data_IF_736919813581
#
_entry.id   IF_736919813581
#
_cell.length_a   1.000
_cell.length_b   1.000
_cell.length_c   1.000
_cell.angle_alpha   90.00
_cell.angle_beta   90.00
_cell.angle_gamma   90.00
#
_symmetry.space_group_name_H-M   'P 1'
#
loop_
_entity.id
_entity.type
_entity.pdbx_description
1 polymer ?
#
# COMPACT_ATOMS: atom_id res chain seq x y z
N UNK A 1 38.86 -19.45 37.08
CA UNK A 1 37.14 -19.17 36.81
C UNK A 1 36.74 -18.30 36.99
N UNK A 2 35.90 -17.51 35.89
CA UNK A 2 35.58 -16.23 35.98
C UNK A 2 34.01 -16.54 34.79
N UNK A 3 32.86 -17.24 35.30
CA UNK A 3 31.51 -17.17 34.29
C UNK A 3 30.61 -15.72 34.24
N UNK A 4 31.20 -14.98 34.21
CA UNK A 4 30.67 -13.56 33.97
C UNK A 4 30.53 -12.49 32.40
N UNK A 5 31.50 -12.69 31.84
CA UNK A 5 31.53 -12.32 30.53
C UNK A 5 30.61 -12.87 29.84
N UNK A 6 29.73 -13.79 29.76
CA UNK A 6 28.83 -14.37 29.01
C UNK A 6 27.91 -13.96 28.92
N UNK A 7 26.94 -13.77 30.24
CA UNK A 7 25.72 -12.98 30.35
C UNK A 7 25.02 -12.34 29.64
N UNK A 8 26.23 -11.23 29.62
CA UNK A 8 25.87 -9.51 29.28
C UNK A 8 25.95 -9.36 27.95
N UNK A 9 26.52 -10.74 26.88
CA UNK A 9 26.14 -10.54 25.67
C UNK A 9 24.37 -10.89 25.41
N UNK A 10 24.10 -11.88 26.38
CA UNK A 10 22.70 -13.18 25.59
C UNK A 10 21.81 -11.73 26.11
N UNK A 11 21.85 -10.66 26.69
CA UNK A 11 20.63 -9.44 27.18
C UNK A 11 20.81 -8.45 26.25
N UNK A 12 21.86 -8.57 25.34
CA UNK A 12 22.31 -7.85 24.16
C UNK A 12 21.63 -8.37 22.91
N UNK A 13 21.38 -9.38 22.68
CA UNK A 13 20.68 -9.92 21.54
C UNK A 13 19.14 -10.56 21.74
N UNK A 14 18.74 -10.29 23.11
CA UNK A 14 17.32 -10.04 23.74
C UNK A 14 16.88 -8.73 23.50
N UNK A 15 17.33 -7.79 22.57
CA UNK A 15 16.89 -6.38 22.38
C UNK A 15 16.93 -5.86 20.57
N UNK A 16 16.94 -7.81 19.90
CA UNK A 16 16.63 -7.08 18.48
C UNK A 16 15.04 -6.71 18.56
N UNK A 17 14.18 -5.75 17.93
CA UNK A 17 13.41 -5.59 17.76
C UNK A 17 12.32 -6.56 17.59
N UNK A 18 11.60 -7.37 17.99
CA UNK A 18 10.77 -8.47 17.53
C UNK A 18 10.01 -7.90 16.26
N UNK A 19 10.83 -8.09 15.23
CA UNK A 19 9.69 -7.50 13.78
C UNK A 19 8.81 -6.18 13.45
N UNK A 20 9.70 -5.01 14.01
CA UNK A 20 8.86 -4.62 13.54
C UNK A 20 9.05 -3.73 12.06
N UNK A 21 7.49 -3.77 11.54
CA UNK A 21 6.92 -3.52 10.54
C UNK A 21 6.57 -2.19 10.85
N UNK A 22 6.89 -1.18 9.44
CA UNK A 22 6.65 0.36 9.87
C UNK A 22 5.92 0.89 8.18
N UNK A 23 4.76 1.15 8.36
CA UNK A 23 3.88 1.68 7.03
C UNK A 23 2.57 1.91 7.73
N UNK A 24 2.12 2.50 6.64
CA UNK A 24 0.96 3.60 6.64
C UNK A 24 -0.70 3.19 5.46
N UNK A 25 -1.82 3.69 5.65
CA UNK A 25 -2.63 3.76 4.52
C UNK A 25 -2.86 5.19 4.45
N UNK A 26 -2.87 5.57 3.26
CA UNK A 26 -3.42 6.66 2.89
C UNK A 26 -5.39 6.66 2.01
N UNK A 27 -5.80 6.97 2.15
CA UNK A 27 -7.16 6.85 1.61
C UNK A 27 -7.61 8.42 0.81
N UNK A 28 -7.97 7.81 -0.43
CA UNK A 28 -7.98 9.19 -1.30
C UNK A 28 -9.80 9.04 -1.35
N UNK A 29 -10.41 10.03 -1.47
CA UNK A 29 -12.16 10.12 -1.41
C UNK A 29 -12.24 11.47 -2.60
N UNK A 30 -12.79 11.68 -3.23
CA UNK A 30 -13.43 12.03 -4.13
C UNK A 30 -14.88 12.47 -4.30
N UNK A 31 -15.57 13.55 -4.47
CA UNK A 31 -17.17 13.56 -4.70
C UNK A 31 -17.52 14.90 -5.40
N UNK A 32 -18.52 14.87 -6.11
CA UNK A 32 -18.55 16.54 -7.20
C UNK A 32 -19.87 16.77 -6.05
N UNK A 33 -19.95 16.58 -4.71
CA UNK A 33 -20.70 17.63 -3.51
C UNK A 33 -20.33 17.05 -2.35
N UNK A 34 -20.70 18.65 -1.88
CA UNK A 34 -20.59 19.09 -1.14
C UNK A 34 -20.85 17.80 -0.40
N UNK A 35 -20.09 17.06 0.61
CA UNK A 35 -20.51 16.08 1.85
C UNK A 35 -19.74 15.92 3.24
N UNK A 36 -20.19 15.44 4.05
CA UNK A 36 -19.12 15.17 5.44
C UNK A 36 -19.07 13.69 4.97
N UNK A 37 -18.04 13.02 4.78
CA UNK A 37 -17.69 11.77 5.31
C UNK A 37 -17.12 11.30 6.70
N UNK A 38 -17.53 9.92 7.29
CA UNK A 38 -16.55 9.66 7.90
C UNK A 38 -15.79 8.60 7.66
N UNK A 39 -14.74 8.42 7.97
CA UNK A 39 -13.89 7.49 7.51
C UNK A 39 -13.85 6.58 8.92
N UNK A 40 -14.04 5.52 9.03
CA UNK A 40 -13.92 4.20 10.09
C UNK A 40 -12.87 3.54 9.67
N UNK A 41 -11.67 3.16 10.60
CA UNK A 41 -10.85 2.42 10.13
C UNK A 41 -10.41 1.10 11.24
N UNK A 42 -10.55 0.07 11.47
CA UNK A 42 -10.53 -0.93 12.34
C UNK A 42 -9.33 -2.02 11.85
N UNK A 43 -8.67 -2.21 12.82
CA UNK A 43 -7.82 -3.23 12.37
C UNK A 43 -8.25 -5.16 13.59
N UNK A 44 -8.18 -5.90 12.64
CA UNK A 44 -9.25 -7.23 12.95
C UNK A 44 -10.72 -7.45 12.55
N UNK A 45 -11.01 -7.93 10.87
CA UNK A 45 -12.13 -8.04 10.75
C UNK A 45 -13.14 -8.91 11.47
N UNK A 46 -12.71 -9.85 12.21
CA UNK A 46 -13.64 -10.93 13.35
C UNK A 46 -14.03 -10.01 14.66
N UNK A 47 -13.23 -9.27 15.36
CA UNK A 47 -13.26 -8.22 16.39
C UNK A 47 -12.41 -7.14 16.54
N UNK A 48 -13.49 -6.06 16.04
CA UNK A 48 -12.40 -4.94 15.54
C UNK A 48 -13.36 -4.36 16.92
N UNK A 49 -12.09 -4.36 17.62
CA UNK A 49 -11.61 -3.45 19.10
C UNK A 49 -10.93 -1.89 18.76
N UNK A 50 -10.30 -2.22 17.84
CA UNK A 50 -9.33 -0.90 17.74
C UNK A 50 -10.21 -0.20 16.57
N UNK A 51 -10.57 0.59 16.77
CA UNK A 51 -11.75 1.70 15.84
C UNK A 51 -10.95 3.09 15.98
N UNK A 52 -10.66 3.24 14.31
CA UNK A 52 -10.31 4.89 14.70
C UNK A 52 -11.23 5.35 13.43
N UNK A 53 -11.99 6.31 13.51
CA UNK A 53 -12.96 7.48 12.98
C UNK A 53 -12.45 9.05 12.67
N UNK A 54 -12.48 9.07 11.52
CA UNK A 54 -12.15 10.25 11.06
C UNK A 54 -12.88 10.90 10.05
N UNK A 55 -13.08 12.62 10.41
CA UNK A 55 -13.80 13.28 9.93
C UNK A 55 -13.05 13.78 8.57
N UNK A 56 -13.84 13.56 7.16
CA UNK A 56 -13.37 13.55 5.87
C UNK A 56 -14.52 14.89 5.14
N UNK A 57 -14.27 15.87 5.22
CA UNK A 57 -15.49 17.04 4.71
C UNK A 57 -14.71 16.90 2.91
N UNK A 58 -15.98 16.28 2.32
CA UNK A 58 -15.98 16.38 0.59
C UNK A 58 -15.89 17.41 0.01
N UNK A 59 -15.30 18.52 -0.85
CA UNK A 59 -16.02 19.23 -1.57
C UNK A 59 -15.95 18.87 -3.08
N UNK A 60 -16.27 19.73 -3.96
CA UNK A 60 -16.65 19.59 -5.43
C UNK A 60 -15.31 19.91 -5.93
N UNK A 61 -14.80 18.89 -6.93
CA UNK A 61 -13.81 19.04 -7.65
C UNK A 61 -12.14 18.76 -6.82
N UNK A 62 -12.50 18.87 -5.56
CA UNK A 62 -11.00 18.28 -4.98
C UNK A 62 -10.96 17.18 -4.25
N UNK A 63 -9.80 16.40 -4.29
CA UNK A 63 -9.28 15.54 -3.92
C UNK A 63 -8.92 15.34 -2.33
N UNK A 64 -9.76 14.81 -1.50
CA UNK A 64 -9.60 14.26 0.05
C UNK A 64 -8.30 13.18 0.55
N UNK A 65 -7.15 13.82 0.84
CA UNK A 65 -6.34 12.56 1.34
C UNK A 65 -6.65 12.84 3.19
N UNK A 66 -6.61 11.10 3.29
CA UNK A 66 -6.48 10.73 4.65
C UNK A 66 -5.40 10.08 4.57
N UNK A 67 -3.64 10.56 5.47
CA UNK A 67 -2.83 10.04 5.22
C UNK A 67 -1.80 9.56 6.18
N UNK A 68 -0.82 9.09 6.02
CA UNK A 68 -0.48 8.56 7.61
C UNK A 68 -1.29 8.26 8.82
N UNK A 69 -2.58 7.41 8.33
CA UNK A 69 -2.80 6.26 8.94
C UNK A 69 -2.12 5.21 9.60
N UNK A 70 -1.31 4.95 10.88
CA UNK A 70 -0.59 3.70 11.44
C UNK A 70 -1.29 2.66 10.78
N UNK A 71 -0.50 1.34 10.17
CA UNK A 71 -0.77 -0.26 10.01
C UNK A 71 0.18 -1.21 10.76
N UNK A 72 -1.07 -2.18 10.66
CA UNK A 72 -0.70 -3.85 11.19
C UNK A 72 -0.11 -4.85 10.05
N UNK A 73 0.80 -4.86 9.58
CA UNK A 73 0.96 -5.94 8.84
C UNK A 73 0.63 -7.18 8.83
N UNK A 74 0.09 -8.32 7.93
CA UNK A 74 0.12 -9.83 8.52
C UNK A 74 -1.40 -9.57 9.27
N UNK A 75 -1.90 -8.31 9.31
CA UNK A 75 -3.80 -8.66 10.21
C UNK A 75 -4.39 -7.96 8.91
N UNK A 76 -5.81 -8.40 8.46
CA UNK A 76 -6.91 -7.70 7.91
C UNK A 76 -7.57 -6.84 8.65
N UNK A 77 -7.80 -5.43 8.06
CA UNK A 77 -8.62 -4.67 8.71
C UNK A 77 -9.76 -4.26 7.48
N UNK A 78 -10.77 -3.24 8.02
CA UNK A 78 -11.44 -2.85 7.41
C UNK A 78 -11.45 -1.09 7.11
N UNK A 79 -12.09 -0.88 6.05
CA UNK A 79 -12.10 0.44 6.00
C UNK A 79 -13.54 0.46 5.47
N UNK A 80 -14.48 1.37 6.66
CA UNK A 80 -15.76 1.48 6.20
C UNK A 80 -15.74 3.37 6.00
N UNK A 81 -16.76 3.56 4.77
CA UNK A 81 -16.47 5.39 4.75
C UNK A 81 -17.66 5.53 4.75
N UNK A 82 -18.77 6.44 5.40
CA UNK A 82 -19.93 6.48 5.39
C UNK A 82 -19.97 7.78 4.95
N UNK A 83 -20.89 8.33 4.11
CA UNK A 83 -21.25 9.68 3.23
C UNK A 83 -22.27 10.21 4.28
N UNK A 84 -22.23 11.62 4.36
CA UNK A 84 -23.20 12.49 5.01
C UNK A 84 -24.46 12.47 4.20
N UNK A 85 -25.49 13.26 4.50
CA UNK A 85 -26.73 13.08 3.58
C UNK A 85 -26.49 13.88 1.99
N UNK A 86 -27.22 13.74 1.31
CA UNK A 86 -27.00 14.30 0.04
C UNK A 86 -29.12 14.59 -0.62
N UNK A 87 -29.41 15.40 0.37
CA UNK A 87 -30.54 16.15 0.04
C UNK A 87 -31.10 16.11 -1.90
N UNK A 88 -30.14 16.60 -2.75
CA UNK A 88 -30.74 16.12 -4.40
C UNK A 88 -31.07 14.97 -4.18
N UNK A 89 -30.94 13.78 -3.66
CA UNK A 89 -31.06 12.42 -3.91
C UNK A 89 -32.26 11.89 -3.03
N UNK A 90 -32.51 12.94 -2.28
CA UNK A 90 -33.39 11.87 -0.85
C UNK A 90 -32.15 10.84 -0.22
N UNK A 91 -30.89 11.25 -0.67
CA UNK A 91 -29.60 10.23 0.30
C UNK A 91 -29.50 10.76 1.52
N UNK A 92 -30.07 9.66 2.52
CA UNK A 92 -29.70 9.89 4.17
C UNK A 92 -27.96 9.48 4.43
N UNK A 93 -27.70 8.38 3.60
CA UNK A 93 -26.20 7.98 3.29
C UNK A 93 -25.93 7.09 2.46
N UNK A 94 -24.46 6.87 2.19
CA UNK A 94 -24.15 5.73 1.05
C UNK A 94 -23.21 5.40 1.75
N UNK A 95 -22.42 4.18 1.67
CA UNK A 95 -21.35 3.49 2.17
C UNK A 95 -20.46 2.78 1.46
N UNK A 96 -19.37 2.79 1.61
CA UNK A 96 -17.85 2.19 0.65
C UNK A 96 -17.18 1.08 1.93
N UNK A 97 -17.43 -0.11 1.46
CA UNK A 97 -16.78 -0.86 2.70
C UNK A 97 -15.52 -1.27 2.09
N UNK A 98 -14.18 -1.60 2.58
CA UNK A 98 -13.19 -2.18 1.84
C UNK A 98 -12.67 -3.56 2.93
N UNK A 99 -13.01 -4.61 2.76
CA UNK A 99 -12.17 -5.41 3.96
C UNK A 99 -11.14 -6.19 3.61
N UNK A 100 -9.69 -6.50 4.53
CA UNK A 100 -8.64 -7.25 4.29
C UNK A 100 -7.77 -6.58 3.44
N UNK A 101 -7.12 -5.05 3.62
CA UNK A 101 -6.57 -4.34 3.21
C UNK A 101 -5.41 -4.57 3.62
N UNK A 102 -4.94 -5.19 4.76
CA UNK A 102 -3.47 -4.85 5.02
C UNK A 102 -2.83 -5.69 5.58
N UNK A 103 -2.81 -6.84 4.36
CA UNK A 103 -2.19 -8.10 4.51
C UNK A 103 -0.28 -7.48 3.65
N UNK A 104 -0.37 -7.19 3.27
CA UNK A 104 0.92 -6.07 2.88
C UNK A 104 0.41 -4.81 1.82
N UNK A 105 1.91 -4.67 1.34
CA UNK A 105 1.66 -2.98 0.46
C UNK A 105 0.84 -3.76 -0.80
N UNK A 106 0.15 -2.52 -1.05
CA UNK A 106 -1.15 -2.75 -2.23
C UNK A 106 -1.70 -1.17 -2.48
N UNK A 107 -2.37 -1.61 -3.63
CA UNK A 107 -3.41 -0.49 -4.44
C UNK A 107 -4.59 -0.45 -3.91
N UNK A 108 -5.76 -0.72 -3.65
CA UNK A 108 -7.33 -0.96 -3.43
C UNK A 108 -7.68 0.18 -4.70
N UNK A 109 -8.53 -0.01 -5.81
CA UNK A 109 -9.12 1.14 -6.84
C UNK A 109 -9.84 0.37 -7.55
N UNK A 110 -11.29 0.46 -7.31
CA UNK A 110 -12.35 -0.52 -8.22
C UNK A 110 -12.29 0.20 -9.67
N UNK A 111 -12.63 -0.16 -10.30
CA UNK A 111 -12.62 0.47 -11.53
C UNK A 111 -14.00 1.86 -11.85
N UNK A 112 -14.96 1.07 -11.01
CA UNK A 112 -16.32 2.04 -11.27
C UNK A 112 -16.79 2.49 -9.71
N UNK A 113 -17.12 3.61 -9.76
CA UNK A 113 -17.79 3.99 -8.39
C UNK A 113 -19.21 4.52 -8.41
N UNK A 114 -20.10 4.42 -7.41
CA UNK A 114 -21.16 4.98 -7.12
C UNK A 114 -21.38 6.55 -6.62
N UNK A 115 -22.37 7.21 -7.70
CA UNK A 115 -22.29 8.21 -6.71
C UNK A 115 -23.16 8.45 -4.87
N UNK A 116 -23.01 8.99 -4.15
CA UNK A 116 -22.30 10.10 -4.47
C UNK A 116 -20.57 10.61 -4.28
N UNK A 117 -20.13 9.27 -4.60
CA UNK A 117 -18.73 9.14 -4.82
C UNK A 117 -18.09 9.13 -6.52
N UNK A 118 -17.60 9.69 -6.19
CA UNK A 118 -16.58 9.84 -8.09
C UNK A 118 -15.17 9.43 -7.68
N UNK A 119 -14.76 8.70 -6.79
CA UNK A 119 -13.34 9.03 -6.71
C UNK A 119 -13.39 8.00 -5.08
N UNK A 120 -12.26 6.62 -5.03
CA UNK A 120 -12.28 6.35 -4.17
C UNK A 120 -10.73 5.23 -4.30
N UNK A 121 -9.61 5.50 -3.01
CA UNK A 121 -8.01 4.85 -3.88
C UNK A 121 -7.85 4.43 -2.00
N UNK A 122 -7.32 3.54 -2.34
CA UNK A 122 -6.43 3.09 -0.28
C UNK A 122 -5.55 2.58 -1.47
N UNK A 123 -4.08 3.22 -0.18
CA UNK A 123 -2.67 2.63 -0.94
C UNK A 123 -2.41 2.48 0.47
N UNK A 124 -1.56 1.11 0.62
CA UNK A 124 -0.68 0.80 1.80
C UNK A 124 0.48 0.51 1.47
N UNK A 125 1.38 1.29 1.98
CA UNK A 125 2.74 1.98 2.19
C UNK A 125 3.69 1.47 2.75
N UNK A 126 4.95 1.39 3.06
CA UNK A 126 6.26 1.26 3.64
C UNK A 126 6.41 2.89 4.24
N UNK A 127 6.97 3.14 5.52
CA UNK A 127 7.30 4.34 6.07
C UNK A 127 8.63 4.14 5.28
N UNK A 128 9.17 5.70 5.30
CA UNK A 128 10.59 5.89 5.06
C UNK A 128 11.78 4.86 5.63
N UNK A 129 12.65 4.09 4.65
CA UNK A 129 13.53 3.20 4.83
C UNK A 129 13.16 2.14 5.37
N UNK A 130 12.01 1.87 5.23
CA UNK A 130 11.26 0.93 5.28
C UNK A 130 10.70 0.36 4.02
N UNK A 131 11.00 -1.22 3.54
CA UNK A 131 10.91 -1.87 2.17
C UNK A 131 10.01 -3.45 2.68
N UNK A 132 9.91 -4.33 1.22
CA UNK A 132 9.23 -5.48 1.42
C UNK A 132 8.07 -5.05 1.08
N UNK A 133 6.88 -6.48 0.80
CA UNK A 133 5.96 -6.28 0.79
C UNK A 133 5.03 -6.15 2.12
N UNK A 134 5.79 -6.68 2.93
CA UNK A 134 5.42 -6.42 4.51
C UNK A 134 5.65 -4.95 5.65
N UNK A 135 6.80 -4.38 4.51
CA UNK A 135 7.65 -3.02 5.54
C UNK A 135 8.31 -3.68 6.31
N UNK A 136 8.90 -4.24 7.11
CA UNK A 136 9.33 -5.47 7.80
C UNK A 136 10.97 -5.23 7.42
N UNK A 137 11.47 -4.77 6.71
CA UNK A 137 12.81 -4.70 6.07
C UNK A 137 13.22 -3.76 6.12
N UNK A 138 14.32 -3.23 7.27
CA UNK A 138 14.66 -1.74 7.45
C UNK A 138 16.04 -1.96 6.10
N UNK A 139 15.95 -0.58 5.14
CA UNK A 139 17.73 0.26 4.60
C UNK A 139 17.12 1.55 4.36
N UNK A 140 18.48 2.25 4.85
CA UNK A 140 18.33 3.51 4.72
C UNK A 140 18.29 4.39 3.80
N UNK A 141 17.52 4.84 2.93
CA UNK A 141 17.69 5.04 1.76
C UNK A 141 18.84 6.61 1.45
N UNK A 142 18.95 7.42 2.56
CA UNK A 142 19.69 8.88 3.02
C UNK A 142 21.17 7.79 2.69
N UNK A 143 21.72 7.08 3.27
CA UNK A 143 22.66 6.29 3.59
C UNK A 143 23.09 5.44 2.07
N UNK A 144 22.31 5.03 1.57
CA UNK A 144 22.69 4.18 0.41
C UNK A 144 23.25 5.13 -0.56
N UNK A 145 21.89 6.52 -0.72
CA UNK A 145 22.64 7.75 -2.05
C UNK A 145 24.07 8.14 -1.56
N UNK A 146 23.87 8.37 -0.22
CA UNK A 146 25.69 8.79 -0.14
C UNK A 146 26.66 8.19 -0.56
N UNK A 147 26.37 6.80 -0.35
CA UNK A 147 27.66 5.75 -1.42
C UNK A 147 27.24 5.38 -2.62
N UNK A 148 26.54 5.88 -3.38
CA UNK A 148 26.02 5.84 -4.55
C UNK A 148 25.68 4.89 -4.88
N UNK A 149 24.72 4.06 -4.12
CA UNK A 149 23.30 2.93 -3.69
C UNK A 149 22.23 3.71 -3.84
N UNK A 150 20.91 2.75 -3.53
CA UNK A 150 19.83 2.74 -3.19
C UNK A 150 19.50 1.41 -2.53
N UNK A 151 18.20 1.76 -1.87
CA UNK A 151 17.77 0.55 -1.36
C UNK A 151 17.10 -0.47 -2.50
N UNK A 152 16.91 -1.81 -2.17
CA UNK A 152 16.21 -2.30 -3.50
C UNK A 152 14.64 -3.07 -2.44
N UNK A 153 13.84 -3.28 -3.47
CA UNK A 153 12.44 -3.77 -2.38
C UNK A 153 12.51 -4.65 -1.34
N UNK A 154 13.88 -5.11 -1.76
CA UNK A 154 14.23 -6.31 -0.39
C UNK A 154 14.79 -5.91 0.79
N UNK A 155 15.37 -4.61 0.31
CA UNK A 155 15.70 -3.47 1.67
C UNK A 155 17.52 -4.53 1.77
N UNK A 156 17.83 -4.62 0.72
CA UNK A 156 19.26 -4.81 -0.04
C UNK A 156 19.51 -3.88 -0.35
N UNK A 157 21.44 -3.18 -0.70
CA UNK A 157 21.85 -2.58 -1.18
C UNK A 157 21.68 -3.14 -2.96
N UNK A 158 21.29 -1.72 -3.55
CA UNK A 158 21.39 -1.89 -5.33
C UNK A 158 22.68 -0.25 -5.62
N UNK A 159 23.02 -0.60 -6.90
CA UNK A 159 22.87 0.12 -7.86
C UNK A 159 22.01 1.23 -7.99
N UNK A 160 22.04 2.46 -8.40
CA UNK A 160 20.86 3.33 -8.92
C UNK A 160 20.35 2.71 -10.59
N UNK A 161 19.81 2.86 -10.60
CA UNK A 161 18.86 2.00 -11.58
C UNK A 161 19.36 2.29 -12.97
N UNK A 162 19.62 0.98 -13.48
CA UNK A 162 19.62 0.35 -14.84
C UNK A 162 21.77 0.59 -14.63
N UNK A 163 22.17 0.29 -13.47
CA UNK A 163 23.95 0.25 -13.46
C UNK A 163 23.57 -0.97 -12.50
N UNK A 164 25.11 -1.18 -13.03
CA UNK A 164 25.70 -2.92 -12.35
C UNK A 164 27.00 -2.60 -11.59
N UNK A 165 27.63 -3.44 -10.96
CA UNK A 165 29.14 -3.62 -10.94
C UNK A 165 29.49 -3.22 -9.34
N UNK A 166 30.32 -3.72 -8.87
CA UNK A 166 31.20 -3.16 -7.95
C UNK A 166 31.16 -1.08 -7.51
N UNK A 167 31.11 -0.60 -8.38
CA UNK A 167 31.30 1.00 -8.79
C UNK A 167 29.94 1.77 -9.09
N UNK A 168 29.05 0.96 -9.58
CA UNK A 168 27.76 1.00 -10.42
C UNK A 168 27.97 1.89 -11.70
N UNK A 169 29.02 1.49 -12.32
CA UNK A 169 29.62 2.35 -13.65
C UNK A 169 29.65 1.33 -14.73
N UNK A 170 28.55 -0.04 -14.59
CA UNK A 170 28.43 -0.68 -15.68
C UNK A 170 26.84 -0.65 -15.98
N UNK A 171 26.19 -0.08 -17.41
CA UNK A 171 24.81 0.12 -17.60
C UNK A 171 24.58 -1.92 -17.11
N UNK A 172 23.48 -1.85 -16.29
CA UNK A 172 22.85 -3.25 -16.72
C UNK A 172 21.61 -3.17 -17.61
N UNK A 173 22.23 -4.02 -18.84
CA UNK A 173 21.37 -4.39 -19.66
C UNK A 173 19.94 -5.44 -19.57
N UNK A 174 18.39 -4.75 -20.29
CA UNK A 174 17.20 -5.26 -19.42
C UNK A 174 17.29 -6.17 -20.73
N UNK A 175 18.19 -7.84 -20.77
CA UNK A 175 17.96 -8.65 -21.67
C UNK A 175 17.47 -9.85 -21.09
N UNK A 176 16.09 -10.63 -21.53
CA UNK A 176 16.29 -12.06 -21.21
C UNK A 176 17.25 -13.07 -20.71
N UNK A 177 18.53 -12.47 -21.06
CA UNK A 177 19.61 -13.62 -20.91
C UNK A 177 19.94 -12.99 -19.86
N UNK A 178 20.46 -11.89 -19.38
CA UNK A 178 20.81 -10.92 -18.18
C UNK A 178 20.06 -10.93 -17.00
N UNK A 179 18.88 -10.92 -17.24
CA UNK A 179 17.16 -10.41 -17.04
C UNK A 179 16.05 -10.59 -16.94
N UNK A 180 15.17 -12.16 -16.59
CA UNK A 180 14.21 -12.91 -17.61
C UNK A 180 13.08 -12.29 -16.63
N UNK A 181 13.40 -10.80 -16.38
CA UNK A 181 12.10 -10.38 -15.91
C UNK A 181 10.84 -10.26 -16.64
N UNK A 182 9.59 -10.84 -16.44
CA UNK A 182 8.07 -10.47 -17.39
C UNK A 182 6.74 -9.59 -16.72
N UNK A 183 5.73 -9.42 -17.55
CA UNK A 183 4.85 -8.88 -16.54
C UNK A 183 5.72 -7.08 -16.72
N UNK A 184 6.33 -6.63 -16.80
CA UNK A 184 6.79 -5.36 -16.88
C UNK A 184 7.60 -5.28 -15.41
N UNK A 185 7.52 -6.69 -15.18
CA UNK A 185 9.33 -6.17 -14.00
C UNK A 185 10.32 -5.90 -14.31
N UNK A 186 11.03 -5.26 -13.85
CA UNK A 186 12.55 -4.53 -14.44
C UNK A 186 13.47 -4.73 -13.32
N UNK A 187 14.58 -4.93 -14.12
CA UNK A 187 16.61 -5.05 -13.86
C UNK A 187 17.14 -3.98 -12.89
N UNK A 188 17.32 -4.86 -11.94
CA UNK A 188 17.77 -3.69 -10.83
C UNK A 188 19.18 -4.67 -10.28
N UNK A 189 20.38 -4.23 -9.78
CA UNK A 189 21.30 -4.86 -9.21
C UNK A 189 21.07 -5.05 -7.59
N UNK A 190 21.46 -6.12 -6.89
CA UNK A 190 21.42 -6.02 -5.81
C UNK A 190 22.89 -6.89 -5.25
N UNK A 191 23.28 -6.68 -3.56
CA UNK A 191 24.24 -6.71 -2.90
C UNK A 191 23.99 -7.48 -2.13
N UNK A 192 23.94 -9.04 -1.65
CA UNK A 192 23.75 -9.42 -0.32
C UNK A 192 23.86 -8.97 0.85
N UNK A 193 25.18 -8.47 0.80
CA UNK A 193 25.95 -7.79 1.94
C UNK A 193 26.06 -6.62 1.46
N UNK A 194 26.52 -5.67 2.25
CA UNK A 194 27.02 -4.26 2.00
C UNK A 194 28.27 -4.39 1.78
N UNK A 195 29.58 -5.18 1.92
CA UNK A 195 30.81 -5.85 1.61
C UNK A 195 30.73 -6.37 0.63
N UNK A 196 30.09 -6.65 -0.49
CA UNK A 196 30.01 -7.90 -1.48
C UNK A 196 30.25 -7.04 -2.64
N UNK A 197 31.20 -7.43 -3.56
CA UNK A 197 32.12 -6.96 -4.58
C UNK A 197 31.22 -7.66 -6.01
N UNK A 198 30.23 -7.75 -5.89
CA UNK A 198 29.82 -8.52 -7.00
C UNK A 198 28.16 -8.48 -6.51
N UNK A 199 27.14 -7.88 -7.71
CA UNK A 199 26.13 -7.81 -7.54
C UNK A 199 25.61 -8.82 -8.00
N UNK A 200 24.31 -8.92 -8.23
CA UNK A 200 23.47 -9.70 -8.83
C UNK A 200 22.33 -9.12 -9.42
N UNK A 201 21.77 -9.49 -10.77
CA UNK A 201 20.47 -8.97 -11.31
C UNK A 201 19.12 -9.49 -9.74
N UNK A 202 18.11 -8.70 -9.88
CA UNK A 202 16.62 -9.03 -9.74
C UNK A 202 15.73 -8.75 -9.88
N UNK A 203 14.62 -9.09 -10.15
CA UNK A 203 13.81 -8.32 -11.17
C UNK A 203 12.32 -7.83 -9.66
N UNK A 204 12.25 -6.32 -9.70
CA UNK A 204 11.54 -5.53 -9.30
C UNK A 204 10.32 -5.71 -9.96
N UNK A 205 8.97 -6.11 -9.18
CA UNK A 205 7.96 -6.28 -10.11
C UNK A 205 6.86 -5.22 -10.10
N UNK A 206 6.23 -4.72 -11.17
CA UNK A 206 5.23 -4.31 -11.46
C UNK A 206 4.00 -4.56 -10.90
N UNK A 207 2.84 -3.44 -10.37
CA UNK A 207 1.69 -3.75 -9.55
C UNK A 207 0.89 -5.03 -9.75
N UNK A 208 0.57 -5.83 -8.53
CA UNK A 208 0.01 -6.86 -9.45
C UNK A 208 0.84 -8.39 -9.38
N UNK A 209 2.17 -8.32 -9.60
CA UNK A 209 2.87 -9.45 -9.98
C UNK A 209 4.04 -9.35 -9.03
N UNK A 210 4.75 -10.82 -8.60
CA UNK A 210 4.90 -11.18 -7.87
C UNK A 210 6.23 -12.37 -8.04
N UNK A 211 7.12 -13.00 -7.84
CA UNK A 211 8.26 -14.39 -7.83
C UNK A 211 9.08 -13.33 -8.45
N UNK A 212 10.36 -14.15 -8.53
CA UNK A 212 11.63 -13.90 -8.99
C UNK A 212 11.90 -13.56 -10.26
N UNK A 213 10.68 -13.86 -10.97
CA UNK A 213 11.29 -12.89 -12.12
C UNK A 213 9.59 -12.53 -12.75
N UNK A 214 8.81 -12.16 -11.91
CA UNK A 214 7.51 -11.30 -11.81
C UNK A 214 6.31 -12.15 -12.73
N UNK A 215 6.17 -13.48 -12.52
CA UNK A 215 6.39 -14.54 -13.57
C UNK A 215 4.63 -14.82 -12.99
N UNK A 216 4.26 -14.80 -11.44
CA UNK A 216 3.39 -14.92 -10.58
C UNK A 216 1.85 -13.66 -10.84
N UNK A 217 1.07 -13.47 -10.89
CA UNK A 217 -0.20 -12.80 -10.26
C UNK A 217 -0.14 -12.68 -9.13
N UNK A 218 0.10 -11.54 -8.45
CA UNK A 218 -0.16 -11.30 -7.33
C UNK A 218 -1.39 -11.89 -6.68
N UNK A 219 -1.91 -12.44 -5.69
CA UNK A 219 -2.77 -12.70 -4.82
C UNK A 219 -3.56 -11.44 -4.35
N UNK A 220 -4.40 -11.32 -4.87
CA UNK A 220 -5.68 -10.06 -4.42
C UNK A 220 -6.45 -10.65 -3.04
N UNK A 221 -5.82 -10.22 -1.68
CA UNK A 221 -6.18 -10.32 -0.72
C UNK A 221 -7.16 -9.55 -0.17
N UNK A 222 -7.72 -8.30 -1.57
CA UNK A 222 -8.54 -7.59 -0.97
C UNK A 222 -9.90 -8.52 -1.18
N UNK A 223 -11.06 -8.03 -0.20
CA UNK A 223 -12.18 -8.48 -1.10
C UNK A 223 -12.83 -6.88 -1.61
N UNK A 224 -13.52 -7.50 -2.85
CA UNK A 224 -14.60 -6.81 -3.85
C UNK A 224 -14.85 -5.49 -2.93
N UNK A 225 -14.99 -4.55 -3.30
CA UNK A 225 -15.34 -2.88 -2.48
C UNK A 225 -17.19 -3.14 -2.86
N UNK A 226 -17.28 -3.22 -1.69
CA UNK A 226 -19.25 -3.38 -1.46
C UNK A 226 -19.43 -1.89 -1.26
N UNK A 227 -20.11 -1.17 -1.86
CA UNK A 227 -21.14 0.35 -1.51
C UNK A 227 -22.70 -0.34 -1.34
N UNK A 228 -22.94 0.67 -0.31
CA UNK A 228 -24.41 0.77 -0.20
C UNK A 228 -24.96 1.70 0.09
N UNK A 229 -26.36 1.79 -0.47
CA UNK A 229 -26.58 3.20 -0.69
C UNK A 229 -28.62 3.67 0.46
N UNK A 230 -28.78 4.22 1.28
CA UNK A 230 -29.82 4.59 1.89
C UNK A 230 -30.18 5.51 2.30
N UNK A 231 -31.60 5.65 1.81
CA UNK A 231 -32.08 6.80 1.87
C UNK A 231 -33.96 6.62 1.65
N UNK A 232 -34.67 7.48 1.00
CA UNK A 232 -36.12 7.34 0.98
C UNK A 232 -36.63 5.95 0.31
N UNK A 233 -37.67 6.24 -0.38
CA UNK A 233 -38.65 4.49 -1.01
C UNK A 233 -37.45 3.75 -1.73
N UNK A 234 -37.60 2.62 -1.16
CA UNK A 234 -36.85 1.53 -1.71
C UNK A 234 -36.60 1.48 -2.78
N UNK A 235 -37.85 1.36 -3.62
CA UNK A 235 -37.72 1.04 -5.24
C UNK A 235 -37.14 1.81 -6.10
N UNK A 236 -36.99 3.61 -5.53
CA UNK A 236 -36.50 4.37 -6.15
C UNK A 236 -35.15 4.31 -6.11
N UNK A 237 -34.32 3.93 -4.88
CA UNK A 237 -33.13 3.84 -4.46
C UNK A 237 -32.33 3.14 -5.42
N UNK A 238 -32.79 1.66 -5.44
CA UNK A 238 -32.24 0.75 -6.26
C UNK A 238 -31.97 0.97 -7.60
N UNK A 239 -33.19 1.75 -8.43
CA UNK A 239 -33.25 2.46 -9.66
C UNK A 239 -31.86 3.49 -9.64
N UNK A 240 -31.57 4.28 -8.95
CA UNK A 240 -30.55 5.12 -8.55
C UNK A 240 -29.27 4.69 -8.53
N UNK A 241 -29.38 3.05 -7.91
CA UNK A 241 -27.88 2.66 -7.43
C UNK A 241 -27.07 2.26 -8.70
N UNK A 242 -28.62 1.47 -9.64
CA UNK A 242 -28.20 0.90 -10.85
C UNK A 242 -27.38 2.15 -11.49
N UNK A 243 -27.97 2.96 -11.37
CA UNK A 243 -27.63 3.97 -12.73
C UNK A 243 -26.78 5.15 -12.63
N UNK A 244 -26.32 5.11 -10.85
CA UNK A 244 -25.21 5.92 -10.20
C UNK A 244 -23.70 5.78 -10.63
N UNK A 245 -23.35 4.64 -11.31
CA UNK A 245 -22.19 4.22 -11.82
C UNK A 245 -21.38 5.40 -12.55
N UNK A 246 -20.31 5.33 -12.00
CA UNK A 246 -19.69 6.27 -12.75
C UNK A 246 -18.17 6.08 -12.67
N UNK A 247 -17.27 6.16 -13.40
CA UNK A 247 -15.54 5.66 -13.37
C UNK A 247 -14.97 6.21 -11.95
N UNK A 248 -14.17 5.48 -11.64
CA UNK A 248 -13.70 5.80 -10.92
C UNK A 248 -11.82 7.08 -10.92
N UNK A 249 -12.44 8.37 -11.00
CA UNK A 249 -11.29 9.21 -11.19
C UNK A 249 -9.88 9.23 -10.56
N UNK A 250 -10.27 8.45 -9.24
CA UNK A 250 -8.63 8.02 -8.77
C UNK A 250 -8.14 7.17 -9.24
N UNK A 251 -8.39 6.04 -10.03
CA UNK A 251 -7.79 4.90 -10.17
C UNK A 251 -6.40 4.85 -11.06
N UNK A 252 -6.11 5.17 -11.95
CA UNK A 252 -5.37 5.88 -12.80
C UNK A 252 -4.29 7.24 -11.93
N UNK A 253 -3.60 7.53 -10.43
CA UNK A 253 -2.88 8.31 -10.00
C UNK A 253 -1.76 7.81 -10.44
N UNK A 254 -1.23 8.26 -11.52
CA UNK A 254 0.31 8.19 -11.53
C UNK A 254 0.50 9.04 -10.65
N UNK A 255 2.03 8.26 -9.74
CA UNK A 255 2.51 9.04 -8.86
C UNK A 255 3.95 9.83 -9.37
#
# INVERSE_FOLDING_TARGET
MSPKLHISLLFLLLLIPNAQSSGYLEIRLKSPFLLNATVTITEDIYFPTNKRVFNVPLVPDHTRILTNVPVKFHRPGTVLINSGPVDKFGLHFATIRSDRWNTKQMIIAPDEMKLPFTGFRIDVKCDRNWHGPYCDKFCNDNHAKIINRRCTHNATLGCPLMLSGPNCDVPLLQTESTCPCVNHGYCVSEFLNPLDTVDRSICECGVGFEGEHCEEKEYDYADAIQFGMHGGPEKVFTEFFERSSVDNELRYLYH
#
